data_IF_831466951855
#
_entry.id   IF_831466951855
#
_cell.length_a   1.000
_cell.length_b   1.000
_cell.length_c   1.000
_cell.angle_alpha   90.00
_cell.angle_beta   90.00
_cell.angle_gamma   90.00
#
_symmetry.space_group_name_H-M   'P 1'
#
loop_
_entity.id
_entity.type
_entity.pdbx_description
1 polymer ?
#
# COMPACT_ATOMS: atom_id res chain seq x y z
N UNK A 1 -9.95 2.89 1.18
CA UNK A 1 -9.58 3.01 -0.68
C UNK A 1 -9.07 4.41 0.08
N UNK A 2 -8.65 5.45 0.82
CA UNK A 2 -8.05 6.37 1.71
C UNK A 2 -6.11 6.25 1.17
N UNK A 3 -6.00 7.90 1.25
CA UNK A 3 -4.78 7.37 1.25
C UNK A 3 -4.38 8.00 2.84
N UNK A 4 -3.05 7.37 3.55
CA UNK A 4 -2.83 7.09 4.37
C UNK A 4 -1.30 7.95 4.70
N UNK A 5 -1.21 9.26 5.64
CA UNK A 5 -0.74 9.74 5.80
C UNK A 5 0.38 9.37 6.83
N UNK A 6 1.80 9.78 7.69
CA UNK A 6 2.58 10.07 8.01
C UNK A 6 2.31 8.25 8.70
N UNK A 7 2.32 7.18 8.38
CA UNK A 7 2.14 5.87 8.89
C UNK A 7 3.61 5.55 9.16
N UNK A 8 3.94 5.33 10.28
CA UNK A 8 5.18 4.97 11.16
C UNK A 8 5.37 3.19 10.37
N UNK A 9 6.72 3.03 11.01
CA UNK A 9 6.48 1.56 11.08
C UNK A 9 5.44 0.29 11.59
N UNK A 10 5.50 1.15 12.79
CA UNK A 10 3.96 0.42 14.00
C UNK A 10 3.12 0.26 13.42
N UNK A 11 2.66 1.40 13.06
CA UNK A 11 1.45 1.45 12.48
C UNK A 11 1.34 0.99 10.92
N UNK A 12 2.11 0.95 10.12
CA UNK A 12 2.31 -0.21 9.19
C UNK A 12 2.01 -1.74 9.79
N UNK A 13 2.77 -1.99 10.69
CA UNK A 13 2.90 -3.84 11.24
C UNK A 13 1.45 -3.75 11.61
N UNK A 14 0.85 -3.07 12.47
CA UNK A 14 -0.33 -3.02 12.90
C UNK A 14 -1.91 -3.26 11.53
N UNK A 15 -1.57 -2.25 10.85
CA UNK A 15 -2.30 -2.60 9.73
C UNK A 15 -2.09 -3.47 8.84
N UNK A 16 -1.13 -4.05 8.33
CA UNK A 16 -0.60 -5.19 7.90
C UNK A 16 -1.25 -6.57 8.65
N UNK A 17 -0.80 -6.25 9.74
CA UNK A 17 -1.45 -8.09 10.71
C UNK A 17 -2.85 -7.52 10.77
N UNK A 18 -3.54 -6.60 10.74
CA UNK A 18 -4.99 -6.57 10.48
C UNK A 18 -5.95 -7.01 9.53
N UNK A 19 -5.23 -6.51 8.13
CA UNK A 19 -5.69 -7.11 7.05
C UNK A 19 -4.85 -8.84 6.97
N UNK A 20 -4.23 -9.18 7.43
CA UNK A 20 -3.78 -10.26 6.84
C UNK A 20 -4.60 -11.18 7.71
N UNK A 21 -5.41 -10.95 8.90
CA UNK A 21 -6.23 -11.36 9.73
C UNK A 21 -7.92 -12.21 9.12
N UNK A 22 -8.29 -10.28 8.63
CA UNK A 22 -9.56 -9.95 7.59
C UNK A 22 -9.13 -10.77 6.78
N UNK A 23 -8.24 -10.32 5.80
CA UNK A 23 -7.92 -11.14 4.26
C UNK A 23 -7.22 -12.65 4.66
N UNK A 24 -7.00 -13.48 3.50
CA UNK A 24 -6.27 -14.40 3.63
C UNK A 24 -4.37 -14.15 3.95
N UNK A 25 -4.25 -13.23 3.22
CA UNK A 25 -2.85 -12.76 3.12
C UNK A 25 -2.84 -11.50 2.54
N UNK A 26 -1.35 -10.74 3.21
CA UNK A 26 -1.34 -9.13 2.39
C UNK A 26 0.07 -9.73 1.57
N UNK A 27 0.09 -9.36 0.28
CA UNK A 27 1.27 -8.80 -0.34
C UNK A 27 2.08 -7.05 -0.12
N UNK A 28 3.21 -7.11 0.34
CA UNK A 28 4.04 -6.21 0.48
C UNK A 28 4.85 -5.83 -0.46
N UNK A 29 4.90 -4.63 -1.13
CA UNK A 29 6.20 -4.57 -2.03
C UNK A 29 6.77 -3.31 -2.10
N UNK A 30 8.20 -3.44 -2.06
CA UNK A 30 8.85 -1.77 -1.89
C UNK A 30 9.36 -1.75 -2.87
N UNK A 31 9.66 -0.80 -2.88
CA UNK A 31 11.21 -0.37 -4.15
C UNK A 31 11.68 1.13 -3.43
N UNK A 32 13.19 1.11 -3.22
CA UNK A 32 13.55 2.13 -3.17
C UNK A 32 13.78 3.22 -4.24
N UNK A 33 14.15 4.43 -3.89
CA UNK A 33 13.95 5.83 -5.09
C UNK A 33 14.70 6.59 -4.82
N UNK A 34 14.93 7.71 -5.63
CA UNK A 34 15.70 8.80 -4.80
C UNK A 34 14.39 9.61 -4.32
N UNK A 35 15.32 10.64 -3.38
CA UNK A 35 14.27 11.38 -2.59
C UNK A 35 12.93 12.49 -3.83
N UNK A 36 13.41 12.65 -4.41
CA UNK A 36 13.12 13.64 -5.89
C UNK A 36 11.74 12.68 -6.52
N UNK A 37 12.08 11.46 -6.72
CA UNK A 37 10.59 10.21 -6.85
C UNK A 37 10.08 10.70 -6.49
N UNK A 38 10.58 10.19 -4.71
CA UNK A 38 9.42 9.85 -3.79
C UNK A 38 8.80 11.29 -3.40
N UNK A 39 9.34 12.96 -3.53
CA UNK A 39 8.71 13.90 -3.33
C UNK A 39 7.70 13.49 -4.18
N UNK A 40 7.90 13.27 -5.59
CA UNK A 40 6.97 13.55 -6.87
C UNK A 40 5.77 12.59 -6.42
N UNK A 41 5.99 11.51 -6.25
CA UNK A 41 5.08 10.41 -5.99
C UNK A 41 3.98 11.11 -4.63
N UNK A 42 4.62 11.66 -3.52
CA UNK A 42 3.98 12.16 -2.48
C UNK A 42 2.81 13.43 -2.93
N UNK A 43 3.59 14.19 -3.42
CA UNK A 43 2.88 15.26 -4.53
C UNK A 43 1.45 14.79 -5.68
N UNK A 44 1.73 13.67 -6.29
CA UNK A 44 0.51 13.32 -7.35
C UNK A 44 -0.14 12.45 -6.25
N UNK A 45 -0.10 11.91 -5.51
CA UNK A 45 -1.02 11.46 -4.16
C UNK A 45 -2.04 12.37 -3.42
N UNK A 46 -1.38 13.25 -3.15
CA UNK A 46 -2.30 14.46 -2.36
C UNK A 46 -3.35 15.33 -3.45
N UNK A 47 -2.35 15.02 -4.41
CA UNK A 47 -3.27 15.94 -5.41
C UNK A 47 -4.69 15.28 -6.43
N UNK A 48 -4.01 13.64 -6.61
CA UNK A 48 -4.70 12.35 -6.78
C UNK A 48 -6.54 12.32 -5.78
N UNK A 49 -6.02 12.54 -4.58
CA UNK A 49 -6.71 12.33 -3.85
C UNK A 49 -7.48 10.75 -3.08
N UNK A 50 -7.86 10.42 -2.63
CA UNK A 50 -8.95 9.00 -2.26
C UNK A 50 -9.36 8.61 -4.05
N UNK A 51 -9.45 7.36 -4.10
CA UNK A 51 -9.71 6.89 -5.40
C UNK A 51 -11.02 6.04 -4.74
N UNK A 52 -12.21 6.95 -5.98
CA UNK A 52 -13.48 6.00 -6.08
C UNK A 52 -13.28 4.72 -5.74
N UNK A 53 -14.49 3.63 -5.11
CA UNK A 53 -14.46 2.93 -4.85
C UNK A 53 -14.67 1.83 -6.40
N UNK A 54 -13.64 0.27 -5.85
CA UNK A 54 -13.54 0.11 -6.85
C UNK A 54 -12.36 0.29 -8.49
N UNK A 55 -11.76 1.35 -7.99
CA UNK A 55 -10.95 2.10 -8.86
C UNK A 55 -9.54 2.42 -8.56
N UNK A 56 -9.18 1.28 -7.08
CA UNK A 56 -7.81 1.18 -6.31
C UNK A 56 -6.61 1.35 -7.58
N UNK A 57 -6.98 0.20 -8.04
CA UNK A 57 -5.61 0.03 -9.20
C UNK A 57 -5.37 0.93 -10.22
N UNK A 58 -6.55 1.03 -10.52
CA UNK A 58 -6.74 2.11 -11.78
C UNK A 58 -5.76 3.84 -11.42
N UNK A 59 -6.13 4.28 -10.33
CA UNK A 59 -5.65 5.40 -9.93
C UNK A 59 -4.42 5.14 -9.63
N UNK A 60 -3.93 3.63 -8.52
CA UNK A 60 -2.29 3.72 -8.32
C UNK A 60 -1.57 3.62 -9.48
N UNK A 61 -1.96 2.25 -10.55
CA UNK A 61 -1.55 2.31 -11.90
C UNK A 61 -1.58 3.74 -12.54
N UNK A 62 -2.06 4.63 -12.60
CA UNK A 62 -1.87 5.63 -13.65
C UNK A 62 -1.41 6.71 -12.71
N UNK A 63 -1.13 6.64 -11.50
CA UNK A 63 0.14 7.71 -10.49
C UNK A 63 1.63 7.19 -10.81
N UNK A 64 1.66 6.12 -10.55
CA UNK A 64 2.90 5.42 -10.70
C UNK A 64 3.80 5.79 -12.00
N UNK A 65 2.94 5.50 -13.05
CA UNK A 65 3.28 5.33 -14.50
C UNK A 65 3.79 6.94 -15.11
N UNK A 66 3.47 8.11 -13.87
CA UNK A 66 3.88 9.37 -14.30
C UNK A 66 5.66 9.55 -13.54
N UNK A 67 5.99 8.37 -12.74
CA UNK A 67 7.01 8.50 -11.85
C UNK A 67 8.37 8.30 -13.18
N UNK A 68 9.28 8.59 -12.86
CA UNK A 68 10.81 7.93 -13.52
C UNK A 68 10.88 6.85 -13.66
N UNK A 69 10.94 6.00 -14.35
CA UNK A 69 11.56 4.58 -13.95
C UNK A 69 10.59 3.70 -14.00
N UNK A 70 8.98 4.07 -13.73
CA UNK A 70 8.05 3.43 -13.51
C UNK A 70 6.73 2.82 -15.03
N UNK A 71 7.33 3.49 -15.79
CA UNK A 71 6.86 3.51 -17.24
C UNK A 71 6.60 2.67 -17.66
N UNK A 72 7.08 1.60 -17.32
CA UNK A 72 6.55 0.23 -17.84
C UNK A 72 5.31 -0.65 -16.92
N UNK A 73 5.26 -0.15 -15.90
CA UNK A 73 3.84 -0.34 -15.02
C UNK A 73 2.61 0.02 -16.17
N UNK A 74 1.73 -0.56 -16.73
CA UNK A 74 0.49 -0.21 -17.29
C UNK A 74 -0.78 0.10 -16.59
N UNK A 75 -1.47 0.95 -17.40
CA UNK A 75 -2.71 1.08 -16.62
C UNK A 75 -3.86 -0.37 -16.50
N UNK A 76 -4.29 -0.54 -15.21
CA UNK A 76 -5.01 -1.92 -15.10
C UNK A 76 -5.96 -1.47 -13.96
N UNK A 77 -7.09 -2.45 -13.98
CA UNK A 77 -7.97 -2.42 -13.22
C UNK A 77 -8.02 -3.46 -11.61
N UNK A 78 -6.97 -4.57 -12.27
CA UNK A 78 -7.07 -5.32 -11.30
C UNK A 78 -6.12 -5.69 -10.71
N UNK A 79 -5.89 -5.25 -9.57
CA UNK A 79 -4.84 -5.58 -8.28
C UNK A 79 -3.73 -6.67 -8.53
N UNK A 80 -4.31 -7.64 -9.01
CA UNK A 80 -2.98 -8.76 -9.12
C UNK A 80 -2.03 -8.60 -10.66
N UNK A 81 -2.70 -7.98 -11.19
CA UNK A 81 -1.74 -7.06 -12.63
C UNK A 81 -1.13 -6.01 -12.40
N UNK A 82 -1.40 -5.19 -11.56
CA UNK A 82 -0.60 -4.16 -10.79
C UNK A 82 0.68 -5.08 -9.90
N UNK A 83 0.51 -6.14 -9.03
CA UNK A 83 0.89 -6.28 -8.36
C UNK A 83 1.84 -6.76 -9.03
N UNK A 84 1.83 -8.06 -10.42
CA UNK A 84 2.73 -8.63 -11.00
C UNK A 84 3.39 -7.43 -11.87
N UNK A 85 2.94 -6.52 -12.36
CA UNK A 85 3.78 -5.62 -13.45
C UNK A 85 4.80 -4.34 -12.08
N UNK A 86 4.38 -4.47 -10.86
CA UNK A 86 5.42 -3.32 -10.11
C UNK A 86 6.37 -4.44 -9.88
N UNK A 87 6.10 -6.04 -9.73
CA UNK A 87 7.28 -6.92 -9.35
C UNK A 87 8.31 -6.82 -10.34
N UNK A 88 7.81 -6.52 -11.73
CA UNK A 88 9.00 -6.52 -12.72
C UNK A 88 9.81 -5.33 -12.55
N UNK A 89 9.93 -4.63 -11.92
CA UNK A 89 10.95 -3.05 -11.73
C UNK A 89 11.79 -4.11 -10.69
N UNK A 90 13.31 -2.95 -11.52
CA UNK A 90 14.33 -3.45 -10.50
C UNK A 90 14.35 -2.95 -9.60
N UNK A 91 14.79 -3.70 -8.32
CA UNK A 91 14.99 -3.92 -7.12
C UNK A 91 13.77 -4.14 -5.99
N UNK A 92 12.81 -4.38 -6.70
CA UNK A 92 11.34 -4.06 -5.87
C UNK A 92 11.76 -5.86 -5.07
N UNK A 93 11.28 -5.63 -3.47
CA UNK A 93 11.11 -6.38 -2.83
C UNK A 93 10.17 -7.08 -2.29
N UNK A 94 9.26 -8.05 -2.38
CA UNK A 94 7.65 -8.08 -2.64
C UNK A 94 8.10 -9.25 -1.14
N UNK A 95 7.28 -9.20 -0.10
CA UNK A 95 6.85 -9.54 1.22
C UNK A 95 5.02 -10.26 0.78
N UNK A 96 5.39 -11.32 1.71
CA UNK A 96 3.65 -12.00 1.43
C UNK A 96 3.73 -12.16 3.15
N UNK A 97 2.31 -11.41 3.87
CA UNK A 97 2.16 -11.82 5.14
C UNK A 97 1.49 -11.96 5.28
N UNK A 98 1.09 -13.66 6.40
CA UNK A 98 0.00 -14.58 6.41
C UNK A 98 0.08 -14.43 8.23
N UNK A 99 -1.24 -14.53 8.90
CA UNK A 99 -1.51 -14.57 9.69
C UNK A 99 -2.28 -15.74 10.54
N UNK A 100 -1.38 -16.59 11.10
CA UNK A 100 -2.26 -18.29 11.26
C UNK A 100 -2.34 -18.38 12.47
N UNK A 101 -2.86 -16.94 13.21
CA UNK A 101 -3.68 -16.95 14.61
C UNK A 101 -5.37 -16.76 14.20
N UNK A 102 -5.98 -17.71 15.10
CA UNK A 102 -7.26 -17.26 15.05
C UNK A 102 -7.57 -15.94 14.84
N UNK A 103 -8.95 -15.63 14.17
CA UNK A 103 -9.18 -14.55 13.27
C UNK A 103 -9.75 -13.30 14.60
N UNK A 104 -8.63 -12.78 15.07
CA UNK A 104 -9.07 -12.11 16.26
C UNK A 104 -9.14 -10.62 16.09
N UNK A 105 -9.94 -10.20 14.78
CA UNK A 105 -10.34 -9.08 14.35
C UNK A 105 -10.81 -8.06 15.02
N UNK A 106 -10.90 -8.58 16.65
CA UNK A 106 -11.28 -7.29 17.62
C UNK A 106 -9.88 -6.42 18.15
N UNK A 107 -8.87 -7.72 18.23
CA UNK A 107 -7.63 -7.41 18.90
C UNK A 107 -7.17 -6.27 17.89
N UNK A 108 -6.89 -6.75 16.37
CA UNK A 108 -6.16 -5.91 15.24
C UNK A 108 -6.59 -5.03 15.67
N UNK A 109 -8.22 -4.91 15.81
CA UNK A 109 -8.66 -3.54 15.26
C UNK A 109 -8.52 -2.41 16.37
N UNK A 110 -8.32 -3.29 17.59
CA UNK A 110 -8.17 -2.09 18.87
C UNK A 110 -6.19 -1.59 19.36
N UNK A 111 -5.46 -2.82 18.31
CA UNK A 111 -4.26 -2.01 18.37
C UNK A 111 -4.18 -1.21 17.81
N UNK A 112 -5.00 -0.91 16.29
CA UNK A 112 -4.53 -0.03 15.38
C UNK A 112 -5.47 1.59 15.91
N UNK A 113 -6.26 0.92 16.18
CA UNK A 113 -7.16 1.99 16.90
C UNK A 113 -6.09 2.80 18.36
N UNK A 114 -5.89 2.20 19.26
CA UNK A 114 -4.83 2.62 20.02
C UNK A 114 -3.57 3.33 19.62
N UNK A 115 -2.86 2.39 18.31
CA UNK A 115 -1.63 3.29 17.70
C UNK A 115 -2.19 5.17 16.95
N UNK A 116 -3.59 4.83 16.57
CA UNK A 116 -3.77 6.05 15.82
C UNK A 116 -4.42 6.92 16.87
N UNK A 117 -4.74 6.68 18.10
CA UNK A 117 -4.97 7.71 19.14
C UNK A 117 -3.83 8.16 19.77
N UNK A 118 -2.91 7.27 19.99
CA UNK A 118 -1.41 8.13 20.46
C UNK A 118 -0.98 9.18 19.52
N UNK A 119 -1.37 9.15 18.31
CA UNK A 119 -0.99 9.90 16.70
C UNK A 119 -1.20 11.25 17.13
N UNK A 120 -2.56 11.56 17.77
CA UNK A 120 -3.67 12.15 18.00
C UNK A 120 -3.44 13.18 19.03
#
# INVERSE_FOLDING_TARGET
NDVLFGVSPQLESYYVSFHARVTFYVIGQRISVTPDVAERALNLALVAGPAPQGNCSRFTSRLLRQLPGFESIGQTWFPNNLSDNFETLPGVETREYRENDADDKDVAAREIEAELSIRQ
#
